data_IF_161218886646
#
_entry.id   IF_161218886646
#
_cell.length_a   1.000
_cell.length_b   1.000
_cell.length_c   1.000
_cell.angle_alpha   90.00
_cell.angle_beta   90.00
_cell.angle_gamma   90.00
#
_symmetry.space_group_name_H-M   'P 1'
#
loop_
_entity.id
_entity.type
_entity.pdbx_description
1 polymer ?
#
# COMPACT_ATOMS: atom_id res chain seq x y z
N UNK A 1 20.02 -24.64 21.69
CA UNK A 1 18.18 -25.26 21.80
C UNK A 1 16.96 -24.31 21.33
N UNK A 2 16.91 -25.39 19.82
CA UNK A 2 15.62 -24.27 19.55
C UNK A 2 14.29 -24.71 20.49
N UNK A 3 14.25 -23.49 20.44
CA UNK A 3 12.60 -23.65 20.95
C UNK A 3 11.61 -23.97 19.66
N UNK A 4 11.19 -25.31 20.02
CA UNK A 4 9.75 -25.58 19.03
C UNK A 4 8.97 -24.82 18.83
N UNK A 5 8.59 -23.70 17.38
CA UNK A 5 7.30 -23.18 17.55
C UNK A 5 6.05 -23.29 17.87
N UNK A 6 5.40 -22.80 19.04
CA UNK A 6 3.92 -23.56 18.99
C UNK A 6 3.21 -23.29 17.88
N UNK A 7 2.33 -24.22 17.68
CA UNK A 7 1.33 -24.66 16.54
C UNK A 7 1.04 -23.19 15.98
N UNK A 8 0.63 -22.36 15.14
CA UNK A 8 -0.23 -21.09 14.40
C UNK A 8 -1.63 -21.76 14.97
N UNK A 9 -2.41 -22.35 14.94
CA UNK A 9 -4.17 -22.89 14.78
C UNK A 9 -4.74 -22.14 15.94
N UNK A 10 -5.04 -21.06 15.86
CA UNK A 10 -6.55 -20.10 16.38
C UNK A 10 -6.17 -18.96 16.69
N UNK A 11 -4.86 -18.04 15.40
CA UNK A 11 -4.88 -16.30 14.94
C UNK A 11 -5.97 -16.34 14.73
N UNK A 12 -7.00 -15.46 14.54
CA UNK A 12 -8.20 -14.96 13.87
C UNK A 12 -7.77 -14.20 12.93
N UNK A 13 -7.72 -14.18 11.74
CA UNK A 13 -8.05 -12.91 10.35
C UNK A 13 -8.35 -11.77 10.76
N UNK A 14 -9.14 -11.37 11.66
CA UNK A 14 -9.25 -10.20 12.46
C UNK A 14 -7.94 -9.23 12.23
N UNK A 15 -7.14 -9.64 13.18
CA UNK A 15 -5.97 -9.11 13.12
C UNK A 15 -5.25 -8.53 12.40
N UNK A 16 -4.87 -9.04 10.98
CA UNK A 16 -4.58 -8.56 9.96
C UNK A 16 -5.67 -7.06 9.42
N UNK A 17 -6.71 -7.23 9.16
CA UNK A 17 -7.81 -6.85 8.68
C UNK A 17 -7.88 -5.27 9.54
N UNK A 18 -7.12 -5.67 10.70
CA UNK A 18 -7.49 -3.75 11.70
C UNK A 18 -5.61 -3.71 11.58
N UNK A 19 -4.67 -4.28 10.95
CA UNK A 19 -3.38 -3.70 10.38
C UNK A 19 -3.26 -2.75 9.30
N UNK A 20 -4.98 -3.11 8.42
CA UNK A 20 -4.56 -2.68 6.88
C UNK A 20 -5.10 -1.74 6.95
N UNK A 21 -6.94 -1.81 7.82
CA UNK A 21 -7.52 0.05 8.27
C UNK A 21 -6.89 0.79 9.12
N UNK A 22 -5.69 0.14 9.34
CA UNK A 22 -4.98 1.30 10.81
C UNK A 22 -3.51 2.27 9.65
N UNK A 23 -3.10 1.62 8.79
CA UNK A 23 -2.14 2.33 7.86
C UNK A 23 -2.97 3.54 7.23
N UNK A 24 -4.00 2.56 6.51
CA UNK A 24 -5.02 3.82 6.28
C UNK A 24 -5.59 4.93 6.89
N UNK A 25 -5.94 4.84 8.50
CA UNK A 25 -6.20 5.73 9.28
C UNK A 25 -4.82 6.50 9.80
N UNK A 26 -3.70 6.08 9.53
CA UNK A 26 -2.04 6.38 9.79
C UNK A 26 -2.64 7.79 8.67
N UNK A 27 -2.52 6.92 7.30
CA UNK A 27 -2.39 7.78 6.18
C UNK A 27 -3.23 9.06 5.78
N UNK A 28 -4.45 9.05 6.39
CA UNK A 28 -5.40 10.22 6.32
C UNK A 28 -4.82 11.13 7.34
N UNK A 29 -4.28 10.98 8.34
CA UNK A 29 -3.80 12.34 9.37
C UNK A 29 -3.44 13.04 8.18
N UNK A 30 -2.25 12.52 7.44
CA UNK A 30 -1.92 13.46 6.55
C UNK A 30 -2.43 13.87 4.61
N UNK A 31 -3.17 12.83 5.07
CA UNK A 31 -4.12 13.44 3.29
C UNK A 31 -5.28 13.78 3.36
N UNK A 32 -5.95 13.76 3.83
CA UNK A 32 -7.22 14.37 5.03
C UNK A 32 -7.22 15.81 4.57
N UNK A 33 -7.64 16.51 3.38
CA UNK A 33 -7.75 17.80 3.25
C UNK A 33 -8.57 18.92 3.89
N UNK A 34 -7.53 19.95 4.79
CA UNK A 34 -8.34 20.59 6.03
C UNK A 34 -8.16 19.90 7.60
N UNK A 35 -7.10 19.10 7.84
CA UNK A 35 -6.76 18.18 8.59
C UNK A 35 -5.29 19.10 8.78
N UNK A 36 -4.80 18.81 10.19
CA UNK A 36 -4.07 20.36 10.63
C UNK A 36 -2.15 19.35 10.13
N UNK A 37 -2.12 17.95 9.79
CA UNK A 37 -0.95 17.96 8.82
C UNK A 37 -0.77 18.43 7.85
N UNK A 38 -1.94 18.43 7.04
CA UNK A 38 -2.45 18.21 5.43
C UNK A 38 -1.23 19.46 4.54
N UNK A 39 -1.46 20.88 5.14
CA UNK A 39 -0.60 21.33 4.51
C UNK A 39 0.53 22.15 5.54
N UNK A 40 0.67 21.09 6.70
CA UNK A 40 1.80 21.46 7.54
C UNK A 40 2.84 20.57 7.26
N UNK A 41 4.05 20.52 6.88
CA UNK A 41 5.07 19.94 6.43
C UNK A 41 6.10 19.74 7.67
N UNK A 42 6.17 20.99 8.24
CA UNK A 42 6.93 20.61 9.75
C UNK A 42 6.14 19.58 10.90
N UNK A 43 4.75 19.57 10.96
CA UNK A 43 4.04 19.09 12.01
C UNK A 43 4.17 17.38 11.59
N UNK A 44 3.88 17.31 10.03
CA UNK A 44 3.57 15.99 9.92
C UNK A 44 5.03 15.23 9.45
N UNK A 45 6.35 16.09 9.54
CA UNK A 45 7.80 15.04 9.77
C UNK A 45 7.59 15.12 11.46
N UNK A 46 7.09 15.92 12.40
CA UNK A 46 7.12 15.60 13.58
C UNK A 46 6.00 14.14 14.08
N UNK A 47 5.22 14.17 13.47
CA UNK A 47 4.27 12.63 13.08
C UNK A 47 4.98 11.46 12.38
N UNK A 48 5.75 11.71 11.61
CA UNK A 48 6.21 10.45 11.29
C UNK A 48 7.25 10.21 11.56
N UNK A 49 8.18 10.96 12.17
CA UNK A 49 9.41 10.66 13.43
C UNK A 49 9.41 9.91 14.40
N UNK A 50 8.20 10.10 15.06
CA UNK A 50 7.49 9.72 16.30
C UNK A 50 6.73 8.48 16.07
N UNK A 51 6.32 8.44 14.83
CA UNK A 51 5.68 7.03 14.64
C UNK A 51 6.87 6.08 14.31
N UNK A 52 8.00 6.59 13.35
CA UNK A 52 9.33 5.49 12.86
C UNK A 52 9.58 5.29 14.37
N UNK A 53 10.09 5.71 15.56
CA UNK A 53 10.47 5.65 16.76
C UNK A 53 9.85 4.71 17.61
N UNK A 54 8.18 5.18 17.87
CA UNK A 54 7.81 4.02 18.41
C UNK A 54 7.87 2.66 18.00
N UNK A 55 7.14 2.80 16.82
CA UNK A 55 7.32 1.53 15.80
C UNK A 55 8.49 0.35 15.91
N UNK A 56 10.04 1.21 15.78
CA UNK A 56 10.97 0.88 16.06
C UNK A 56 11.13 0.20 18.11
N UNK A 57 10.52 0.75 18.55
CA UNK A 57 10.73 0.59 19.83
C UNK A 57 9.30 -1.04 19.94
N UNK A 58 8.11 -0.76 19.51
CA UNK A 58 7.36 -2.08 19.45
C UNK A 58 7.83 -3.28 19.07
N UNK A 59 8.29 -3.17 17.56
CA UNK A 59 9.29 -4.21 17.42
C UNK A 59 10.62 -4.77 17.93
N UNK A 60 11.21 -4.18 19.27
CA UNK A 60 12.38 -5.05 20.36
C UNK A 60 13.53 -4.47 18.76
N UNK A 61 13.56 -3.55 18.11
CA UNK A 61 14.63 -3.29 17.69
C UNK A 61 15.83 -2.06 17.98
N UNK A 62 15.50 -1.63 19.24
CA UNK A 62 15.98 -0.87 19.61
C UNK A 62 17.37 -0.47 21.04
N UNK A 63 18.57 -0.66 21.35
CA UNK A 63 19.25 -1.24 22.04
C UNK A 63 18.76 -0.95 23.01
N UNK A 64 17.86 -0.08 23.32
CA UNK A 64 17.05 0.73 24.65
C UNK A 64 16.05 0.04 25.05
N UNK A 65 16.03 -1.04 26.46
CA UNK A 65 14.89 -1.50 27.21
C UNK A 65 14.53 -0.85 27.77
N UNK A 66 14.88 0.46 27.99
CA UNK A 66 13.88 2.08 28.68
C UNK A 66 12.41 1.49 28.02
N UNK A 67 11.69 1.80 29.06
CA UNK A 67 10.29 2.02 28.68
C UNK A 67 10.02 3.50 27.82
N UNK A 68 9.76 3.13 26.66
CA UNK A 68 9.35 4.40 25.96
C UNK A 68 7.81 5.13 26.05
N UNK A 69 7.90 6.49 26.55
CA UNK A 69 6.58 6.43 26.85
C UNK A 69 5.14 6.48 25.84
N UNK A 70 4.52 6.21 26.07
CA UNK A 70 3.03 5.77 25.22
C UNK A 70 2.87 7.26 24.62
N UNK A 71 2.54 7.12 23.13
CA UNK A 71 2.28 8.67 22.51
C UNK A 71 1.03 8.99 22.63
N UNK A 72 0.67 10.30 22.73
CA UNK A 72 -0.16 10.86 23.02
C UNK A 72 -1.52 10.48 21.93
N UNK A 73 -1.17 10.16 20.59
CA UNK A 73 -1.44 10.26 19.70
C UNK A 73 -1.85 8.56 19.62
N UNK A 74 -2.95 8.32 19.45
CA UNK A 74 -3.87 7.23 19.49
C UNK A 74 -3.61 6.11 18.11
N UNK A 75 -3.40 6.65 17.12
CA UNK A 75 -3.26 6.06 15.59
C UNK A 75 -1.36 5.63 16.12
N UNK A 76 -0.46 6.62 16.63
CA UNK A 76 0.65 6.27 16.95
C UNK A 76 0.87 4.68 18.05
N UNK A 77 0.28 5.14 19.04
CA UNK A 77 -0.20 4.29 20.02
C UNK A 77 -0.35 3.01 19.80
N UNK A 78 -1.35 2.92 18.64
CA UNK A 78 -2.08 1.33 18.40
C UNK A 78 -0.87 0.64 17.39
N UNK A 79 0.30 0.89 17.46
CA UNK A 79 1.31 -0.10 16.88
C UNK A 79 1.91 -0.80 18.08
N UNK A 80 1.73 -0.43 18.84
CA UNK A 80 1.75 -1.34 20.33
C UNK A 80 0.92 -3.09 20.15
N UNK A 81 -0.02 -2.86 19.53
CA UNK A 81 -0.85 -3.77 19.70
C UNK A 81 -0.03 -4.82 18.61
N UNK A 82 0.09 -3.84 17.39
CA UNK A 82 1.00 -5.04 15.97
C UNK A 82 2.07 -5.65 16.80
N UNK A 83 3.15 -4.69 17.08
CA UNK A 83 4.39 -4.86 17.96
C UNK A 83 4.23 -6.37 18.55
N UNK A 84 3.59 -5.70 19.64
CA UNK A 84 3.23 -7.33 20.62
C UNK A 84 3.32 -8.74 19.65
N UNK A 85 2.39 -8.78 18.97
CA UNK A 85 1.76 -9.71 17.92
C UNK A 85 2.30 -10.11 16.94
N UNK A 86 3.64 -9.24 16.27
CA UNK A 86 4.56 -9.52 15.67
C UNK A 86 5.84 -9.92 16.55
N UNK A 87 6.12 -9.29 17.59
CA UNK A 87 6.90 -10.78 18.61
C UNK A 87 6.88 -11.38 18.98
N UNK A 88 5.39 -11.97 19.35
CA UNK A 88 5.16 -13.13 19.27
C UNK A 88 5.29 -13.85 18.57
N UNK A 89 4.89 -13.70 17.25
CA UNK A 89 4.95 -14.62 16.03
C UNK A 89 6.31 -14.70 15.06
N UNK A 90 7.00 -13.58 14.84
CA UNK A 90 8.69 -13.51 14.24
C UNK A 90 9.21 -13.10 15.01
N UNK A 91 10.88 -13.84 14.07
CA UNK A 91 12.01 -13.65 14.83
C UNK A 91 12.45 -12.21 14.83
N UNK A 92 13.92 -11.94 15.04
CA UNK A 92 14.52 -10.79 14.96
C UNK A 92 14.37 -10.19 13.29
N UNK A 93 14.98 -10.98 12.54
CA UNK A 93 15.38 -11.02 11.10
C UNK A 93 13.87 -10.40 10.47
N UNK A 94 12.64 -11.19 10.95
CA UNK A 94 11.60 -10.78 10.26
C UNK A 94 10.63 -9.53 10.93
N UNK A 95 11.25 -8.68 11.75
CA UNK A 95 10.62 -7.41 12.75
C UNK A 95 11.75 -6.63 12.24
N UNK A 96 13.22 -6.66 11.74
CA UNK A 96 13.47 -5.91 10.95
C UNK A 96 13.32 -5.49 9.39
N UNK A 97 12.96 -6.99 8.94
CA UNK A 97 12.40 -6.87 7.63
C UNK A 97 10.90 -5.73 7.42
N UNK A 98 10.08 -6.11 8.30
CA UNK A 98 8.46 -5.44 8.50
C UNK A 98 9.15 -4.19 8.75
N UNK A 99 9.82 -3.78 9.92
CA UNK A 99 10.14 -2.07 10.21
C UNK A 99 10.83 -1.34 8.69
N UNK A 100 11.43 -2.44 8.09
CA UNK A 100 12.23 -1.58 7.05
C UNK A 100 11.11 -1.25 5.64
N UNK A 101 9.68 -1.85 5.54
CA UNK A 101 9.30 -1.52 4.94
C UNK A 101 8.06 -1.10 5.49
N UNK A 102 7.74 -0.50 6.64
CA UNK A 102 7.32 0.22 7.46
C UNK A 102 7.46 1.53 7.15
N UNK A 103 9.29 1.37 7.63
CA UNK A 103 9.79 2.68 6.96
C UNK A 103 9.61 3.16 5.70
N UNK A 104 9.95 2.41 5.13
CA UNK A 104 10.08 3.09 3.53
C UNK A 104 8.27 3.60 3.28
N UNK A 105 6.76 3.38 3.64
CA UNK A 105 5.90 3.61 3.79
C UNK A 105 5.90 5.31 3.87
N UNK A 106 6.56 5.28 5.67
CA UNK A 106 6.01 6.29 6.14
C UNK A 106 7.12 7.60 5.70
N UNK A 107 8.56 6.92 5.25
CA UNK A 107 9.42 8.00 4.48
C UNK A 107 8.97 8.53 3.45
N UNK A 108 8.37 7.86 2.50
CA UNK A 108 7.89 7.96 1.01
C UNK A 108 6.28 9.09 1.38
N UNK A 109 5.30 8.84 2.29
CA UNK A 109 4.49 9.86 2.40
C UNK A 109 4.62 10.88 2.60
N UNK A 110 6.27 10.99 2.83
CA UNK A 110 6.35 13.06 3.01
C UNK A 110 7.15 13.23 1.77
N UNK A 111 7.59 12.45 0.58
CA UNK A 111 7.58 12.74 -0.55
C UNK A 111 6.57 13.50 -1.53
N UNK A 112 5.31 12.15 -0.95
CA UNK A 112 3.99 12.60 -1.37
C UNK A 112 3.43 13.95 -0.97
N UNK A 113 3.55 14.07 0.04
CA UNK A 113 2.98 15.74 0.91
C UNK A 113 4.13 16.70 0.23
N UNK A 114 5.22 16.85 -0.07
CA UNK A 114 6.15 17.11 -0.58
C UNK A 114 5.57 17.91 -2.28
N UNK A 115 5.41 16.85 -2.85
CA UNK A 115 4.59 16.91 -4.21
C UNK A 115 3.49 17.46 -4.63
N UNK A 116 2.62 17.12 -3.11
CA UNK A 116 1.04 18.11 -3.39
C UNK A 116 1.43 19.10 -2.68
N UNK A 117 2.44 19.78 -2.08
CA UNK A 117 2.98 21.08 -1.75
C UNK A 117 3.21 22.18 -2.98
N UNK A 118 3.82 21.28 -3.82
CA UNK A 118 4.94 21.65 -5.20
C UNK A 118 3.96 22.53 -6.53
N UNK A 119 3.75 23.03 -6.85
CA UNK A 119 3.27 23.92 -7.39
C UNK A 119 3.65 22.86 -9.14
N UNK A 120 4.77 22.01 -8.98
CA UNK A 120 5.55 21.58 -10.46
C UNK A 120 4.47 20.02 -10.22
N UNK A 121 4.33 19.63 -11.54
CA UNK A 121 3.58 18.43 -11.67
C UNK A 121 5.06 17.27 -11.41
N UNK A 122 4.33 16.20 -10.88
CA UNK A 122 5.65 14.99 -11.24
C UNK A 122 5.46 14.50 -12.57
N UNK A 123 6.96 13.77 -12.56
CA UNK A 123 6.88 12.94 -13.70
C UNK A 123 6.29 11.67 -13.83
N UNK A 124 6.25 10.96 -15.08
CA UNK A 124 5.35 9.48 -14.62
C UNK A 124 6.28 8.97 -13.99
N UNK A 125 7.86 9.27 -13.96
CA UNK A 125 8.57 8.05 -13.27
C UNK A 125 8.79 8.64 -12.15
N UNK A 126 8.61 9.99 -11.41
CA UNK A 126 8.22 10.39 -9.88
C UNK A 126 7.17 9.41 -9.52
N UNK A 127 6.30 10.25 -10.01
CA UNK A 127 5.05 9.57 -9.59
C UNK A 127 4.64 8.45 -9.37
N UNK A 128 5.20 7.43 -10.30
CA UNK A 128 5.71 5.82 -10.24
C UNK A 128 6.59 4.97 -8.83
N UNK A 129 7.67 5.88 -8.26
CA UNK A 129 8.42 5.91 -7.32
C UNK A 129 7.73 6.08 -6.07
N UNK A 130 6.85 7.55 -5.87
CA UNK A 130 6.03 7.15 -4.99
C UNK A 130 5.14 6.49 -4.52
N UNK A 131 4.27 6.00 -5.57
CA UNK A 131 3.00 4.81 -5.42
C UNK A 131 3.80 3.57 -5.07
N UNK A 132 4.73 3.27 -5.13
CA UNK A 132 5.23 1.88 -4.97
C UNK A 132 5.44 1.96 -2.99
N UNK A 133 5.50 3.63 -2.56
CA UNK A 133 5.95 3.50 -0.90
C UNK A 133 4.23 3.97 -0.38
N UNK A 134 3.18 4.36 -1.20
CA UNK A 134 2.13 5.27 -0.47
C UNK A 134 1.13 4.07 -0.07
N UNK A 135 0.86 3.43 -0.96
CA UNK A 135 0.13 1.78 -1.06
C UNK A 135 0.03 1.03 0.57
N UNK A 136 1.45 1.29 0.99
CA UNK A 136 1.65 0.44 2.28
C UNK A 136 1.54 -1.08 1.75
N UNK A 137 1.65 -1.35 0.58
CA UNK A 137 1.12 -2.63 0.15
C UNK A 137 1.67 -3.86 0.44
N UNK A 138 3.18 -3.79 0.24
CA UNK A 138 4.47 -4.71 1.25
C UNK A 138 4.28 -4.69 2.64
N UNK A 139 3.42 -3.75 3.36
CA UNK A 139 3.67 -4.18 4.46
C UNK A 139 2.55 -5.21 4.97
N UNK A 140 1.26 -5.15 3.85
CA UNK A 140 0.46 -6.18 4.25
C UNK A 140 0.71 -7.24 3.59
N UNK A 141 1.72 -7.32 2.74
CA UNK A 141 2.05 -8.72 1.84
C UNK A 141 2.85 -9.52 2.76
N UNK A 142 3.83 -9.14 3.65
CA UNK A 142 4.57 -9.60 4.90
C UNK A 142 3.58 -10.17 5.51
N UNK A 143 2.56 -9.87 6.22
CA UNK A 143 1.68 -10.60 7.23
C UNK A 143 0.71 -11.68 6.62
N UNK A 144 0.92 -12.25 4.99
CA UNK A 144 0.05 -13.37 4.48
C UNK A 144 0.48 -14.56 4.75
N UNK A 145 2.33 -14.80 5.67
CA UNK A 145 2.06 -16.00 6.32
C UNK A 145 1.18 -16.30 7.72
N UNK A 146 1.54 -14.69 8.22
CA UNK A 146 0.58 -15.13 9.55
C UNK A 146 -0.82 -14.97 9.57
N UNK A 147 -1.63 -15.03 8.55
CA UNK A 147 -2.96 -14.58 8.10
C UNK A 147 -3.21 -15.89 7.38
N UNK A 148 -2.60 -16.48 6.43
CA UNK A 148 -2.90 -17.89 6.38
C UNK A 148 -2.59 -18.99 7.30
N UNK A 149 -1.97 -18.58 8.38
CA UNK A 149 -1.67 -19.87 9.44
C UNK A 149 -0.01 -20.29 9.09
N UNK A 150 0.46 -19.96 7.64
CA UNK A 150 1.69 -20.44 7.48
C UNK A 150 2.82 -19.87 7.73
N UNK A 151 4.39 -20.44 7.83
CA UNK A 151 5.67 -20.28 7.93
C UNK A 151 6.29 -19.73 7.39
N UNK A 152 6.41 -18.45 6.50
CA UNK A 152 7.75 -18.29 5.32
C UNK A 152 9.06 -17.97 6.39
N UNK A 153 10.36 -18.73 5.90
CA UNK A 153 11.64 -18.39 6.68
C UNK A 153 12.10 -17.00 5.90
N UNK A 154 12.51 -16.36 6.80
CA UNK A 154 13.17 -14.88 6.18
C UNK A 154 14.18 -15.34 5.01
N UNK A 155 15.10 -15.93 4.79
CA UNK A 155 15.80 -16.52 3.90
C UNK A 155 14.93 -16.23 2.45
N UNK A 156 13.20 -16.93 2.69
CA UNK A 156 12.63 -17.01 1.87
C UNK A 156 12.22 -15.32 1.37
N UNK A 157 11.74 -14.83 2.75
CA UNK A 157 11.36 -13.90 2.27
C UNK A 157 12.44 -12.14 1.78
N UNK A 158 13.67 -12.65 1.69
CA UNK A 158 15.03 -11.98 1.34
C UNK A 158 15.44 -12.22 -0.04
N UNK A 159 14.36 -13.43 -0.50
CA UNK A 159 15.09 -13.92 -2.05
C UNK A 159 14.42 -12.56 -3.00
N UNK A 160 14.87 -12.23 -4.04
CA UNK A 160 15.02 -11.46 -5.35
C UNK A 160 13.52 -11.65 -5.84
N UNK A 161 13.05 -12.78 -6.21
CA UNK A 161 11.74 -13.27 -6.37
C UNK A 161 11.06 -12.79 -5.62
N UNK A 162 11.10 -13.04 -4.15
CA UNK A 162 9.97 -12.57 -2.99
C UNK A 162 10.12 -11.25 -3.04
N UNK A 163 10.88 -10.47 -3.35
CA UNK A 163 10.66 -8.91 -3.63
C UNK A 163 10.02 -8.22 -4.87
N UNK A 164 10.08 -9.52 -6.29
CA UNK A 164 9.57 -8.82 -7.03
C UNK A 164 7.93 -9.13 -7.26
N UNK A 165 7.59 -10.33 -6.61
CA UNK A 165 6.37 -10.90 -6.51
C UNK A 165 5.74 -9.30 -5.41
N UNK A 166 6.12 -8.79 -4.57
CA UNK A 166 5.93 -7.56 -3.61
C UNK A 166 5.70 -6.26 -4.30
N UNK A 167 6.64 -5.81 -5.53
CA UNK A 167 6.99 -4.86 -5.71
C UNK A 167 5.48 -5.38 -7.17
N UNK A 168 5.71 -6.56 -8.05
CA UNK A 168 4.47 -6.40 -8.59
C UNK A 168 3.02 -6.96 -8.21
N UNK A 169 2.75 -6.81 -7.23
CA UNK A 169 1.33 -7.04 -6.62
C UNK A 169 1.15 -5.71 -6.21
N UNK A 170 1.95 -5.13 -5.65
CA UNK A 170 2.03 -3.31 -5.27
C UNK A 170 1.88 -2.56 -6.57
N UNK A 171 2.22 -2.89 -7.90
CA UNK A 171 2.34 -2.37 -9.12
C UNK A 171 0.49 -2.76 -9.47
N UNK A 172 0.33 -3.90 -9.41
CA UNK A 172 -1.55 -4.41 -9.55
C UNK A 172 -2.44 -3.49 -9.09
N UNK A 173 -2.28 -2.94 -7.55
CA UNK A 173 -2.73 -2.82 -6.52
C UNK A 173 -2.87 -1.27 -6.66
N UNK A 174 -1.96 -0.61 -7.24
CA UNK A 174 -1.94 1.07 -7.68
C UNK A 174 -2.44 1.68 -8.79
N UNK A 175 -2.01 0.46 -9.61
CA UNK A 175 -2.25 1.28 -11.26
C UNK A 175 -3.99 0.32 -11.57
N UNK A 176 -4.48 -0.33 -10.92
CA UNK A 176 -5.97 -0.74 -11.24
C UNK A 176 -6.95 0.12 -10.52
N UNK A 177 -6.15 0.75 -9.41
CA UNK A 177 -7.05 1.86 -8.47
C UNK A 177 -6.86 3.13 -9.26
N UNK A 178 -5.92 3.52 -9.98
CA UNK A 178 -5.26 4.87 -10.93
C UNK A 178 -6.69 4.59 -12.18
N UNK A 179 -6.88 3.29 -12.51
CA UNK A 179 -7.23 3.11 -13.85
C UNK A 179 -9.27 3.01 -13.41
N UNK A 180 -9.99 2.87 -12.12
CA UNK A 180 -10.57 2.64 -11.39
C UNK A 180 -11.20 4.31 -11.35
N UNK A 181 -10.17 5.12 -10.55
CA UNK A 181 -10.56 6.30 -9.86
C UNK A 181 -10.79 7.17 -11.05
N UNK A 182 -10.46 7.06 -12.40
CA UNK A 182 -10.01 7.83 -13.24
C UNK A 182 -11.93 8.90 -13.31
N UNK A 183 -12.62 7.89 -13.28
CA UNK A 183 -14.18 8.41 -13.25
C UNK A 183 -14.73 9.79 -12.41
N UNK A 184 -14.19 9.00 -11.65
CA UNK A 184 -14.17 10.03 -10.22
C UNK A 184 -13.77 11.18 -10.12
N UNK A 185 -12.25 11.19 -10.79
CA UNK A 185 -11.51 11.94 -10.66
C UNK A 185 -12.27 13.36 -11.94
N UNK A 186 -12.56 12.63 -13.21
CA UNK A 186 -13.19 13.52 -14.46
C UNK A 186 -14.49 13.99 -13.56
N UNK A 187 -15.75 13.20 -12.76
CA UNK A 187 -16.96 13.91 -12.17
C UNK A 187 -16.50 14.66 -11.13
N UNK A 188 -15.75 15.03 -10.67
CA UNK A 188 -15.57 15.38 -9.43
C UNK A 188 -16.14 17.24 -10.11
N UNK A 189 -16.08 17.65 -10.88
CA UNK A 189 -16.74 19.27 -11.86
C UNK A 189 -17.64 18.93 -12.22
N UNK A 190 -19.08 20.11 -11.53
CA UNK A 190 -20.50 20.07 -12.19
C UNK A 190 -20.32 20.63 -13.49
N UNK A 191 -20.99 19.97 -14.73
CA UNK A 191 -21.98 20.15 -15.49
C UNK A 191 -21.74 19.67 -16.77
N UNK A 192 -23.02 19.63 -17.56
CA UNK A 192 -23.04 18.89 -18.69
C UNK A 192 -22.35 19.28 -20.13
N UNK A 193 -21.50 18.33 -20.28
CA UNK A 193 -20.49 18.44 -21.48
C UNK A 193 -20.28 16.99 -22.03
N UNK A 194 -20.55 16.77 -23.74
CA UNK A 194 -19.80 15.43 -23.74
C UNK A 194 -18.55 15.04 -22.93
N UNK A 195 -17.85 13.45 -22.74
CA UNK A 195 -16.84 13.24 -22.14
C UNK A 195 -15.57 13.44 -22.26
N UNK A 196 -15.17 13.76 -23.89
CA UNK A 196 -14.17 14.22 -24.39
C UNK A 196 -13.96 15.73 -24.04
N UNK A 197 -15.20 16.57 -23.86
CA UNK A 197 -14.61 17.99 -23.89
C UNK A 197 -14.48 18.16 -22.59
N UNK A 198 -15.44 17.33 -21.39
CA UNK A 198 -14.37 17.41 -20.18
C UNK A 198 -13.38 17.37 -19.53
N UNK A 199 -12.47 16.17 -20.00
CA UNK A 199 -11.57 15.87 -19.87
C UNK A 199 -10.56 16.71 -20.74
N UNK A 200 -10.57 17.13 -21.78
CA UNK A 200 -10.04 17.76 -22.27
C UNK A 200 -9.93 19.93 -21.30
N UNK A 201 -10.46 19.83 -20.69
CA UNK A 201 -11.09 21.02 -20.09
C UNK A 201 -10.62 20.90 -18.64
N UNK A 202 -10.86 19.38 -17.98
CA UNK A 202 -10.21 18.91 -16.43
C UNK A 202 -8.81 19.34 -16.75
N UNK A 203 -8.00 18.56 -17.73
CA UNK A 203 -6.63 18.52 -17.97
C UNK A 203 -5.84 19.91 -18.60
N UNK A 204 -6.80 20.60 -18.88
CA UNK A 204 -6.38 22.18 -19.20
C UNK A 204 -7.05 23.24 -17.88
N UNK A 205 -7.27 23.36 -17.45
CA UNK A 205 -7.56 23.62 -15.87
C UNK A 205 -6.98 23.08 -14.96
N UNK A 206 -5.90 21.85 -14.86
CA UNK A 206 -5.06 21.76 -13.87
C UNK A 206 -3.89 22.54 -14.38
N UNK A 207 -4.03 23.17 -15.53
CA UNK A 207 -2.42 23.98 -16.10
C UNK A 207 -2.59 25.35 -15.17
N UNK A 208 -4.13 26.02 -14.59
CA UNK A 208 -4.07 27.03 -14.08
C UNK A 208 -3.77 26.69 -11.89
N UNK A 209 -4.23 25.33 -11.80
CA UNK A 209 -4.09 25.41 -10.52
C UNK A 209 -3.55 24.40 -10.41
N UNK A 210 -2.10 24.70 -9.98
CA UNK A 210 -1.07 23.86 -9.39
C UNK A 210 -1.26 23.71 -8.08
N UNK A 211 -2.48 23.16 -7.44
CA UNK A 211 -2.37 23.02 -6.16
C UNK A 211 -3.29 22.25 -5.88
N UNK A 212 -3.58 21.09 -6.79
CA UNK A 212 -4.16 19.99 -6.46
C UNK A 212 -3.33 18.93 -7.05
N UNK A 213 -2.58 17.51 -6.23
CA UNK A 213 -1.83 16.47 -6.38
C UNK A 213 -2.54 15.58 -7.69
N UNK A 214 -1.54 15.10 -8.53
CA UNK A 214 -2.22 14.44 -9.29
C UNK A 214 -2.01 12.97 -8.76
N UNK A 215 -3.35 12.77 -8.80
CA UNK A 215 -3.65 11.10 -8.13
C UNK A 215 -3.61 10.19 -8.88
N UNK A 216 -3.45 9.64 -10.28
CA UNK A 216 -3.44 8.81 -10.80
C UNK A 216 -2.53 8.99 -11.86
N UNK A 217 -2.07 7.73 -12.47
CA UNK A 217 -0.85 8.09 -13.61
C UNK A 217 -1.44 8.54 -15.10
N UNK A 218 -2.73 7.92 -15.30
CA UNK A 218 -3.68 8.27 -16.28
C UNK A 218 -3.25 10.03 -16.94
N UNK A 219 -3.69 11.07 -15.96
CA UNK A 219 -3.56 12.26 -16.57
C UNK A 219 -1.71 12.57 -16.39
N UNK A 220 -0.60 11.83 -16.12
CA UNK A 220 0.54 12.47 -16.27
C UNK A 220 0.05 11.21 -17.80
N UNK A 221 0.58 10.54 -17.92
CA UNK A 221 0.15 9.87 -19.82
C UNK A 221 0.17 10.60 -20.62
N UNK A 222 -1.27 10.76 -20.69
CA UNK A 222 -2.46 11.90 -21.18
C UNK A 222 -1.27 13.03 -21.37
N UNK A 223 -0.94 13.75 -20.70
CA UNK A 223 0.07 14.85 -20.87
C UNK A 223 1.16 14.91 -21.88
N UNK A 224 1.87 13.43 -21.69
CA UNK A 224 2.82 13.17 -22.44
C UNK A 224 2.04 12.62 -23.93
N UNK A 225 1.05 11.61 -24.30
CA UNK A 225 0.73 11.52 -25.34
C UNK A 225 -0.14 11.96 -26.25
N UNK A 226 -0.68 12.72 -25.56
CA UNK A 226 -2.36 13.42 -25.64
C UNK A 226 -3.06 13.05 -26.72
N UNK A 227 -3.14 11.11 -25.57
CA UNK A 227 -3.98 10.45 -25.94
C UNK A 227 -4.38 9.76 -25.17
N UNK A 228 -5.76 9.54 -24.39
CA UNK A 228 -6.51 9.06 -23.39
C UNK A 228 -6.20 6.94 -23.58
N UNK A 229 -6.79 7.21 -25.46
CA UNK A 229 -6.70 5.59 -25.01
C UNK A 229 -4.75 5.18 -25.23
N UNK A 230 -4.22 5.83 -25.85
CA UNK A 230 -2.97 5.39 -25.29
C UNK A 230 -2.31 5.40 -23.51
N UNK A 231 -2.55 6.28 -23.36
CA UNK A 231 -2.19 6.29 -21.84
C UNK A 231 -3.25 5.29 -21.28
N UNK A 232 -4.32 5.22 -21.40
CA UNK A 232 -5.06 3.99 -20.77
C UNK A 232 -4.57 2.54 -20.78
N UNK A 233 -3.97 2.32 -22.72
CA UNK A 233 -3.32 1.59 -22.64
C UNK A 233 -1.83 1.21 -21.75
N UNK A 234 -1.17 2.01 -22.29
CA UNK A 234 -0.04 1.79 -20.86
C UNK A 234 -0.34 1.88 -19.85
N UNK A 235 -0.48 2.15 -19.29
CA UNK A 235 -1.45 1.36 -18.02
C UNK A 235 -1.94 0.19 -17.80
N UNK A 236 -2.53 -0.12 -18.78
CA UNK A 236 -3.36 -1.54 -19.10
C UNK A 236 -1.91 -2.70 -19.50
N UNK A 237 -1.13 -2.13 -20.18
CA UNK A 237 0.15 -3.31 -20.57
C UNK A 237 1.08 -3.07 -19.12
N UNK A 238 1.28 -1.96 -18.59
CA UNK A 238 1.78 -2.20 -17.22
C UNK A 238 1.37 -3.34 -16.48
N UNK A 239 -0.32 -3.29 -16.25
CA UNK A 239 -0.97 -4.49 -15.48
C UNK A 239 -0.90 -6.08 -15.97
N UNK A 240 -0.71 -5.84 -17.46
CA UNK A 240 -0.18 -7.13 -18.04
C UNK A 240 1.30 -7.68 -17.53
N UNK A 241 1.83 -6.56 -17.80
CA UNK A 241 3.53 -6.77 -17.62
C UNK A 241 4.01 -7.18 -15.86
N UNK A 242 2.90 -6.73 -15.22
CA UNK A 242 3.46 -7.26 -13.62
C UNK A 242 2.59 -8.69 -13.39
N UNK A 243 1.56 -8.94 -13.65
CA UNK A 243 0.71 -9.93 -13.95
C UNK A 243 1.84 -10.94 -14.22
N UNK A 244 2.39 -10.62 -15.36
CA UNK A 244 3.08 -11.63 -15.93
C UNK A 244 5.27 -12.09 -15.13
N UNK A 245 5.21 -10.74 -14.94
CA UNK A 245 6.86 -10.80 -13.72
C UNK A 245 6.08 -11.60 -12.74
N UNK A 246 5.28 -11.59 -12.22
CA UNK A 246 4.59 -11.96 -10.63
C UNK A 246 4.30 -13.32 -10.77
N UNK A 247 4.21 -13.59 -11.93
CA UNK A 247 3.43 -15.24 -12.07
C UNK A 247 5.29 -15.68 -12.22
N UNK A 248 5.88 -15.11 -13.35
CA UNK A 248 7.46 -15.87 -13.49
C UNK A 248 8.01 -15.84 -12.11
N UNK A 249 8.28 -14.78 -10.98
CA UNK A 249 9.03 -15.03 -9.67
C UNK A 249 8.63 -16.11 -8.90
N UNK A 250 7.16 -15.87 -9.05
CA UNK A 250 6.23 -17.23 -8.31
C UNK A 250 7.25 -18.30 -8.91
N UNK A 251 6.86 -18.52 -9.74
CA UNK A 251 7.61 -20.12 -10.73
C UNK A 251 9.28 -20.18 -10.42
N UNK A 252 10.38 -19.28 -10.10
CA UNK A 252 11.54 -19.33 -9.68
C UNK A 252 11.78 -19.22 -8.67
N UNK A 253 10.71 -19.02 -7.58
CA UNK A 253 10.97 -18.93 -5.96
C UNK A 253 10.68 -20.40 -5.53
N UNK A 254 9.04 -20.89 -6.44
CA UNK A 254 8.46 -22.18 -5.90
C UNK A 254 9.99 -23.30 -6.18
N UNK A 255 10.69 -23.21 -7.28
CA UNK A 255 11.57 -24.05 -8.20
C UNK A 255 12.91 -24.16 -7.18
N UNK A 256 13.13 -22.88 -6.55
CA UNK A 256 14.36 -22.41 -5.24
C UNK A 256 14.37 -23.44 -4.38
N UNK A 257 13.02 -23.58 -4.12
CA UNK A 257 12.85 -24.17 -2.82
C UNK A 257 11.72 -25.46 -2.70
N UNK A 258 12.35 -26.09 -3.91
CA UNK A 258 11.28 -27.60 -4.15
C UNK A 258 12.24 -28.53 -3.86
N UNK A 259 13.32 -29.13 -2.90
CA UNK A 259 13.61 -29.57 -2.10
C UNK A 259 12.93 -29.79 -0.87
N UNK A 260 12.67 -28.66 0.07
CA UNK A 260 11.74 -28.34 1.12
C UNK A 260 10.34 -28.57 0.85
N UNK A 261 9.48 -30.28 0.96
CA UNK A 261 8.09 -29.93 0.60
C UNK A 261 7.34 -29.00 1.74
N UNK A 262 7.92 -29.32 2.78
CA UNK A 262 6.84 -28.35 3.87
C UNK A 262 6.96 -27.00 3.70
N UNK A 263 8.16 -26.31 3.18
CA UNK A 263 8.44 -24.57 2.95
C UNK A 263 7.69 -24.80 1.49
N UNK A 264 7.65 -25.75 0.70
CA UNK A 264 7.25 -25.03 -0.77
C UNK A 264 5.44 -25.44 -0.55
N UNK A 265 5.30 -25.84 0.22
CA UNK A 265 3.44 -25.88 0.74
C UNK A 265 3.13 -24.46 1.19
N UNK A 266 4.35 -24.27 1.64
CA UNK A 266 3.98 -22.90 2.95
C UNK A 266 4.13 -21.63 1.99
N UNK A 267 5.41 -21.51 1.03
CA UNK A 267 4.95 -20.87 -0.12
C UNK A 267 4.06 -20.59 -1.33
N UNK A 268 3.82 -22.08 -1.85
CA UNK A 268 2.70 -22.03 -2.46
C UNK A 268 1.11 -21.19 -1.78
N UNK A 269 1.17 -21.04 -0.82
CA UNK A 269 -0.11 -20.63 -0.02
C UNK A 269 0.25 -19.21 0.19
N UNK A 270 1.55 -18.81 0.37
CA UNK A 270 1.50 -17.40 0.75
C UNK A 270 1.43 -16.73 -0.81
N UNK A 271 1.89 -16.90 -1.77
CA UNK A 271 1.74 -16.49 -3.18
C UNK A 271 0.49 -16.60 -3.91
N UNK A 272 -0.12 -17.36 -2.89
CA UNK A 272 -1.98 -17.77 -3.40
C UNK A 272 -2.33 -16.85 -2.61
N UNK A 273 -1.80 -15.82 -1.50
CA UNK A 273 -2.53 -14.67 -0.56
C UNK A 273 -1.94 -14.10 -1.19
N UNK A 274 -0.55 -13.75 -1.85
CA UNK A 274 -0.38 -12.02 -2.48
C UNK A 274 -1.57 -12.24 -3.80
N UNK A 275 -1.62 -13.09 -4.52
CA UNK A 275 -2.65 -13.00 -5.21
C UNK A 275 -4.28 -12.12 -5.33
N UNK A 276 -4.34 -12.94 -3.63
CA UNK A 276 -6.02 -13.05 -2.85
C UNK A 276 -5.82 -11.47 -2.48
N UNK A 277 -4.89 -10.97 -2.44
CA UNK A 277 -4.78 -9.39 -2.28
C UNK A 277 -4.90 -8.44 -3.34
N UNK A 278 -4.33 -8.87 -4.30
CA UNK A 278 -4.46 -8.35 -6.18
C UNK A 278 -6.06 -8.06 -6.62
N UNK A 279 -6.52 -9.96 -6.35
CA UNK A 279 -8.24 -10.10 -6.73
C UNK A 279 -9.07 -9.38 -6.22
N UNK A 280 -8.74 -9.45 -4.58
CA UNK A 280 -9.14 -8.82 -3.53
C UNK A 280 -9.75 -7.21 -3.60
N UNK A 281 -8.47 -6.33 -3.25
CA UNK A 281 -8.45 -5.27 -4.56
C UNK A 281 -9.53 -4.84 -5.38
N UNK A 282 -8.96 -5.88 -6.48
CA UNK A 282 -9.70 -5.45 -7.83
C UNK A 282 -11.78 -5.15 -7.65
N UNK A 283 -11.61 -6.72 -6.83
CA UNK A 283 -13.05 -7.23 -7.02
C UNK A 283 -13.82 -6.11 -5.67
N UNK A 284 -13.17 -5.49 -5.06
CA UNK A 284 -13.59 -4.62 -4.03
C UNK A 284 -13.76 -3.11 -4.48
N UNK A 285 -12.78 -2.83 -5.86
CA UNK A 285 -12.86 -1.68 -6.54
C UNK A 285 -13.53 -1.94 -7.34
N UNK A 286 -14.47 -2.81 -7.74
CA UNK A 286 -15.94 -3.05 -8.41
C UNK A 286 -16.82 -2.76 -7.46
N UNK A 287 -17.27 -3.10 -6.30
CA UNK A 287 -18.29 -3.50 -5.86
C UNK A 287 -18.46 -2.64 -4.93
N UNK A 288 -17.38 -1.33 -4.55
CA UNK A 288 -17.31 -0.39 -3.44
C UNK A 288 -18.36 0.86 -4.42
N UNK A 289 -19.05 1.67 -3.99
CA UNK A 289 -19.25 2.85 -3.82
C UNK A 289 -18.15 3.83 -4.14
N UNK A 290 -16.97 3.71 -3.80
CA UNK A 290 -15.96 4.66 -3.63
C UNK A 290 -15.99 5.30 -5.82
N UNK A 291 -15.73 4.03 -6.52
CA UNK A 291 -15.23 4.58 -7.66
C UNK A 291 -16.42 4.74 -8.99
N UNK A 292 -17.88 4.10 -8.11
CA UNK A 292 -18.82 4.23 -9.30
C UNK A 292 -18.69 3.35 -10.19
N UNK A 293 -18.38 2.14 -10.24
CA UNK A 293 -18.22 1.34 -11.41
C UNK A 293 -19.43 0.57 -11.12
N UNK A 294 -19.80 -0.65 -10.06
CA UNK A 294 -20.64 -1.44 -10.07
C UNK A 294 -22.24 -1.05 -8.83
N UNK A 295 -21.69 -0.10 -8.24
CA UNK A 295 -22.22 0.51 -7.12
C UNK A 295 -22.77 2.33 -7.61
N UNK A 296 -23.84 3.14 -7.57
CA UNK A 296 -23.72 4.15 -7.79
C UNK A 296 -23.87 5.15 -6.45
N UNK A 297 -23.69 4.26 -5.23
CA UNK A 297 -23.54 5.07 -3.94
C UNK A 297 -22.61 4.39 -2.84
N UNK A 298 -22.07 5.42 -2.17
CA UNK A 298 -21.20 5.34 -0.81
C UNK A 298 -21.91 4.50 -0.28
N UNK A 299 -23.39 4.21 0.22
CA UNK A 299 -23.84 3.57 1.15
C UNK A 299 -23.98 2.25 1.37
N UNK A 300 -22.87 1.46 2.40
CA UNK A 300 -22.50 0.46 2.11
C UNK A 300 -21.18 -0.29 2.87
N UNK A 301 -20.20 1.26 3.15
CA UNK A 301 -19.04 1.35 3.19
C UNK A 301 -19.11 1.18 5.04
N UNK A 302 -18.35 0.13 4.96
CA UNK A 302 -18.14 -0.64 6.44
C UNK A 302 -17.84 0.56 7.92
N UNK A 303 -18.88 1.05 8.29
CA UNK A 303 -18.60 2.01 9.30
C UNK A 303 -17.87 1.57 11.14
N UNK A 304 -16.50 1.72 10.89
CA UNK A 304 -15.60 1.54 11.86
C UNK A 304 -16.08 2.30 13.02
N UNK A 305 -17.12 2.14 14.04
CA UNK A 305 -17.13 2.40 15.27
C UNK A 305 -15.73 2.74 15.61
N UNK A 306 -14.85 4.39 15.66
CA UNK A 306 -13.74 4.44 16.50
C UNK A 306 -13.88 4.08 18.19
#
# INVERSE_FOLDING_TARGET
>A
MAKRRKPLSGRSSNSFWRTDCKLFTWDDQIDEKGGHLYDNLQAAHYFRRETLEYVRYCLRLSDNEASHEVPTNYIIAFFKVIGDAVCEAYDYDHRELLFAEIKFFIETSETEQQRRLSPELPSTREYIATRMGTGAVNVCLFFIDYACGVSVPIEALREVEMRTLWDQANNLVWAVNDLLSLKKEIVSHPQHVPSFLLIVAYLLTLIPKAQQAVESLVPLLFRETESLDVAVSMVTEMIHKAITEFNHAAECLMAKFSDDETLAANLKTYIDGCKYICTGNLTWSLQTGRYGVSQHSISGGLVMRL
#
